data_IF_465663244238
#
_entry.id   IF_465663244238
#
_cell.length_a   1.000
_cell.length_b   1.000
_cell.length_c   1.000
_cell.angle_alpha   90.00
_cell.angle_beta   90.00
_cell.angle_gamma   90.00
#
_symmetry.space_group_name_H-M   'P 1'
#
loop_
_entity.id
_entity.type
_entity.pdbx_description
1 polymer ?
#
# COMPACT_ATOMS: atom_id res chain seq x y z
N UNK A 1 -20.71 1.95 -27.58
CA UNK A 1 -19.54 1.57 -26.59
C UNK A 1 -19.21 0.92 -25.74
N UNK A 2 -19.90 0.58 -24.62
CA UNK A 2 -20.36 -0.07 -23.03
C UNK A 2 -20.54 -1.23 -23.18
N UNK A 3 -21.46 -1.37 -24.07
CA UNK A 3 -22.41 -2.52 -24.42
C UNK A 3 -21.31 -4.02 -24.35
N UNK A 4 -20.41 -3.71 -25.43
CA UNK A 4 -19.36 -5.06 -25.35
C UNK A 4 -17.96 -5.24 -24.75
N UNK A 5 -18.03 -4.04 -23.72
CA UNK A 5 -16.82 -4.48 -22.69
C UNK A 5 -17.65 -5.43 -21.69
N UNK A 6 -18.88 -5.92 -21.16
CA UNK A 6 -19.35 -6.36 -20.26
C UNK A 6 -19.44 -7.64 -20.70
N UNK A 7 -19.56 -8.04 -21.98
CA UNK A 7 -19.97 -9.77 -22.66
C UNK A 7 -18.11 -10.06 -22.72
N UNK A 8 -17.17 -9.76 -22.51
CA UNK A 8 -15.88 -10.32 -22.75
C UNK A 8 -15.46 -10.34 -21.26
N UNK A 9 -15.99 -10.01 -20.24
CA UNK A 9 -15.93 -10.46 -18.44
C UNK A 9 -14.87 -9.53 -18.48
N UNK A 10 -14.34 -8.20 -19.08
CA UNK A 10 -13.55 -7.33 -18.81
C UNK A 10 -14.09 -6.10 -17.57
N UNK A 11 -14.57 -6.54 -16.39
CA UNK A 11 -15.40 -5.25 -15.72
C UNK A 11 -14.05 -4.39 -14.99
N UNK A 12 -14.11 -3.19 -15.02
CA UNK A 12 -13.30 -2.11 -14.50
C UNK A 12 -12.36 -2.61 -13.66
N UNK A 13 -12.55 -3.62 -12.67
CA UNK A 13 -12.13 -4.60 -11.69
C UNK A 13 -11.44 -5.38 -11.95
N UNK A 14 -11.54 -5.77 -13.22
CA UNK A 14 -10.64 -6.90 -13.88
C UNK A 14 -9.08 -6.40 -14.50
N UNK A 15 -9.39 -5.19 -15.27
CA UNK A 15 -7.85 -4.36 -15.77
C UNK A 15 -7.42 -3.51 -14.53
N UNK A 16 -8.07 -2.84 -13.68
CA UNK A 16 -7.20 -2.44 -12.52
C UNK A 16 -6.82 -3.73 -11.56
N UNK A 17 -7.49 -4.51 -11.64
CA UNK A 17 -6.41 -5.80 -10.72
C UNK A 17 -5.09 -6.73 -11.85
N UNK A 18 -5.45 -6.62 -12.91
CA UNK A 18 -4.31 -6.79 -13.93
C UNK A 18 -3.51 -5.57 -13.55
N UNK A 19 -3.51 -4.78 -13.72
CA UNK A 19 -2.37 -2.97 -13.60
C UNK A 19 -2.03 -3.35 -12.31
N UNK A 20 -2.79 -3.89 -11.25
CA UNK A 20 -1.85 -3.99 -10.12
C UNK A 20 -0.91 -5.22 -9.42
N UNK A 21 -1.61 -6.47 -10.37
CA UNK A 21 -0.71 -7.30 -10.47
C UNK A 21 0.60 -7.03 -10.53
N UNK A 22 0.63 -6.69 -12.33
CA UNK A 22 1.97 -6.25 -12.45
C UNK A 22 2.69 -5.43 -11.80
N UNK A 23 1.75 -4.30 -11.43
CA UNK A 23 2.68 -3.27 -10.58
C UNK A 23 3.44 -4.29 -9.05
N UNK A 24 2.88 -5.07 -9.13
CA UNK A 24 3.28 -6.19 -7.60
C UNK A 24 4.33 -6.50 -7.97
N UNK A 25 4.30 -7.30 -9.22
CA UNK A 25 5.30 -7.93 -9.49
C UNK A 25 6.66 -7.41 -9.92
N UNK A 26 6.49 -6.40 -10.75
CA UNK A 26 7.70 -5.27 -10.62
C UNK A 26 8.32 -4.90 -9.55
N UNK A 27 7.42 -4.70 -8.75
CA UNK A 27 7.41 -4.23 -7.25
C UNK A 27 8.45 -5.34 -6.35
N UNK A 28 7.89 -6.83 -7.04
CA UNK A 28 8.60 -7.79 -6.51
C UNK A 28 9.83 -8.40 -7.19
N UNK A 29 10.35 -7.84 -8.15
CA UNK A 29 11.45 -8.19 -8.96
C UNK A 29 12.81 -6.93 -8.74
N UNK A 30 11.85 -6.22 -8.18
CA UNK A 30 13.06 -4.47 -7.56
C UNK A 30 13.35 -5.09 -5.91
N UNK A 31 12.70 -6.19 -5.12
CA UNK A 31 12.94 -6.76 -3.77
C UNK A 31 14.16 -7.87 -4.16
N UNK A 32 14.70 -8.08 -5.23
CA UNK A 32 15.66 -9.13 -5.04
C UNK A 32 16.69 -8.33 -4.81
N UNK A 33 17.32 -6.98 -5.43
CA UNK A 33 18.10 -6.03 -5.34
C UNK A 33 18.20 -5.01 -4.30
N UNK A 34 17.79 -5.00 -3.37
CA UNK A 34 17.69 -4.11 -2.09
C UNK A 34 18.51 -4.53 -0.44
N UNK A 35 18.82 -2.96 -0.61
CA UNK A 35 19.76 -3.67 0.79
C UNK A 35 18.25 -4.19 2.13
N UNK A 36 19.12 -4.52 2.64
CA UNK A 36 18.26 -4.93 4.40
C UNK A 36 17.55 -3.60 4.81
N UNK A 37 16.20 -3.31 5.44
CA UNK A 37 15.65 -1.96 5.41
C UNK A 37 16.26 -1.60 6.39
N UNK A 38 17.37 -2.38 7.15
CA UNK A 38 18.27 -1.89 8.83
C UNK A 38 19.47 -1.25 7.98
N UNK A 39 19.95 -1.53 6.83
CA UNK A 39 20.98 -0.51 6.27
C UNK A 39 20.20 0.64 5.53
N UNK A 40 18.94 0.37 5.06
CA UNK A 40 18.43 2.11 4.68
C UNK A 40 18.25 2.93 5.71
N UNK A 41 17.40 2.05 7.00
CA UNK A 41 16.98 3.43 8.13
C UNK A 41 18.79 4.06 8.84
N UNK A 42 19.83 2.61 8.89
CA UNK A 42 21.06 3.55 8.98
C UNK A 42 21.50 4.60 8.45
N UNK A 43 20.71 4.78 6.77
CA UNK A 43 21.15 6.10 5.92
C UNK A 43 20.64 7.22 6.14
N UNK A 44 19.52 7.30 7.23
CA UNK A 44 18.72 8.39 7.33
C UNK A 44 19.56 9.13 8.66
N UNK A 45 19.83 10.53 8.78
CA UNK A 45 20.39 11.29 9.62
C UNK A 45 19.47 11.16 10.78
N UNK A 46 20.15 11.12 12.30
CA UNK A 46 19.35 11.01 13.19
C UNK A 46 18.16 11.98 13.64
N UNK A 47 18.49 13.17 13.56
CA UNK A 47 17.95 14.46 13.58
C UNK A 47 16.57 14.15 12.31
N UNK A 48 16.53 13.59 11.13
CA UNK A 48 15.70 13.21 10.42
C UNK A 48 14.81 12.09 10.84
N UNK A 49 15.45 11.32 11.48
CA UNK A 49 14.82 9.81 11.76
C UNK A 49 13.79 10.67 12.98
N UNK A 50 14.25 11.06 14.22
CA UNK A 50 13.55 11.89 15.04
C UNK A 50 12.57 12.53 14.93
N UNK A 51 12.32 13.06 13.90
CA UNK A 51 11.41 13.73 12.91
C UNK A 51 10.22 13.10 12.50
N UNK A 52 10.82 11.97 11.50
CA UNK A 52 9.99 11.22 10.89
C UNK A 52 9.25 10.16 12.49
N UNK A 53 9.62 9.59 12.97
CA UNK A 53 9.36 8.99 14.04
C UNK A 53 7.86 10.10 15.21
N UNK A 54 8.83 11.10 15.34
CA UNK A 54 7.55 12.10 15.67
C UNK A 54 6.25 12.34 14.61
N UNK A 55 6.75 12.27 13.54
CA UNK A 55 5.43 12.74 12.52
C UNK A 55 4.55 11.52 12.10
N UNK A 56 5.45 10.44 12.21
CA UNK A 56 4.62 9.31 12.28
C UNK A 56 3.99 8.19 13.60
N UNK A 57 4.09 9.20 14.16
CA UNK A 57 3.94 8.37 15.69
C UNK A 57 2.13 8.60 15.80
N UNK A 58 1.67 8.22 14.47
CA UNK A 58 0.33 7.71 14.83
C UNK A 58 0.31 6.78 15.19
N UNK A 59 0.64 6.38 16.53
CA UNK A 59 0.69 4.79 17.46
C UNK A 59 -0.74 4.53 17.21
N UNK A 60 -1.36 3.82 16.10
CA UNK A 60 -2.33 2.77 16.07
C UNK A 60 -1.89 1.79 17.54
N UNK A 61 -2.18 2.26 18.63
CA UNK A 61 -1.97 1.36 20.37
C UNK A 61 -2.68 0.07 20.29
N UNK A 62 -4.27 0.22 19.78
CA UNK A 62 -5.59 -0.29 19.50
C UNK A 62 -6.32 -0.54 18.53
N UNK A 63 -6.06 -1.15 17.64
CA UNK A 63 -7.27 -1.41 17.03
C UNK A 63 -8.27 -2.28 17.32
N UNK A 64 -9.29 -1.43 16.95
CA UNK A 64 -10.63 -2.24 17.83
C UNK A 64 -11.67 -2.11 16.82
N UNK A 65 -12.51 -3.40 16.93
CA UNK A 65 -13.62 -4.01 16.01
C UNK A 65 -14.58 -2.72 16.23
N UNK A 66 -14.73 -2.15 15.40
CA UNK A 66 -15.94 -1.15 15.34
C UNK A 66 -17.17 -1.81 14.69
N UNK A 67 -18.18 -1.67 15.10
CA UNK A 67 -19.54 -2.28 14.30
C UNK A 67 -20.21 -1.46 13.62
N UNK A 68 -20.82 -1.52 12.13
CA UNK A 68 -20.29 -0.70 11.41
C UNK A 68 -21.91 0.28 11.40
N UNK A 69 -22.95 -0.12 12.22
CA UNK A 69 -24.11 0.74 12.67
C UNK A 69 -23.59 2.41 13.56
N UNK A 70 -22.00 2.09 13.86
CA UNK A 70 -21.55 3.00 14.49
C UNK A 70 -20.52 3.78 13.99
N UNK A 71 -19.99 3.64 12.19
CA UNK A 71 -19.12 4.76 11.85
C UNK A 71 -20.37 4.92 11.23
N UNK A 72 -20.69 6.52 11.18
CA UNK A 72 -20.93 7.86 10.76
C UNK A 72 -20.38 7.78 9.27
N UNK A 73 -21.28 7.95 8.28
CA UNK A 73 -20.94 8.72 6.98
C UNK A 73 -21.05 9.85 6.88
#
# INVERSE_FOLDING_TARGET
MRVEVEARGETLSSRAAREASEAAEEAAAEKKNLPPLAELVGRIPENTRELVEELFRAKFVSVKRVPKTALKE
#
